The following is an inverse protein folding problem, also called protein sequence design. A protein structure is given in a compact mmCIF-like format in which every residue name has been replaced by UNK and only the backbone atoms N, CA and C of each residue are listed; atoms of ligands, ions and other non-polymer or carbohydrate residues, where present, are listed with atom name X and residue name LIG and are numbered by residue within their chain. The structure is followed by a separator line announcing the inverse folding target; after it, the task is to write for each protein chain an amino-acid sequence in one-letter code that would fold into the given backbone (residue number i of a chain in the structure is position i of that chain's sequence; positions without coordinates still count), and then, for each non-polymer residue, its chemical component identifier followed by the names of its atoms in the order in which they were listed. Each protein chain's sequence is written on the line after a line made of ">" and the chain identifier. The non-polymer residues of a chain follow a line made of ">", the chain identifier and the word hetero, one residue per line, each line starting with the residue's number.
data_IF_097351894969
#
_entry.id   IF_097351894969
#
_cell.length_a   1.000
_cell.length_b   1.000
_cell.length_c   1.000
_cell.angle_alpha   90.00
_cell.angle_beta   90.00
_cell.angle_gamma   90.00
#
_symmetry.space_group_name_H-M   'P 1'
#
loop_
_entity.id
_entity.type
_entity.pdbx_description
1 polymer ?
#
# COMPACT_ATOMS: atom_id res chain seq x y z
N UNK A 1 -13.65 6.57 20.60
CA UNK A 1 -13.07 7.14 19.51
C UNK A 1 -12.97 6.47 18.40
N UNK A 2 -13.13 7.45 17.18
CA UNK A 2 -13.32 7.45 15.50
C UNK A 2 -14.06 5.24 15.24
N UNK A 3 -14.94 5.40 14.38
CA UNK A 3 -15.20 4.47 13.86
C UNK A 3 -14.82 4.83 12.69
N UNK A 4 -13.04 5.19 11.67
CA UNK A 4 -12.86 5.78 10.49
C UNK A 4 -13.77 4.82 9.72
N UNK A 5 -15.25 5.14 9.39
CA UNK A 5 -15.70 4.66 7.77
C UNK A 5 -14.90 4.66 6.87
N UNK A 6 -13.34 4.28 6.53
CA UNK A 6 -13.12 4.63 5.15
C UNK A 6 -13.68 3.69 3.95
N UNK A 7 -15.25 3.92 3.80
CA UNK A 7 -15.75 3.47 2.74
C UNK A 7 -16.26 4.72 1.87
N UNK A 8 -15.41 4.86 0.97
CA UNK A 8 -15.84 5.84 -0.29
C UNK A 8 -17.69 5.36 -0.59
N UNK A 9 -17.88 7.01 -1.50
CA UNK A 9 -19.71 6.60 -1.45
C UNK A 9 -20.31 5.74 -2.22
N UNK A 10 -21.20 4.61 -1.95
CA UNK A 10 -21.77 3.63 -3.01
C UNK A 10 -22.54 4.68 -4.13
N UNK A 11 -21.76 4.64 -4.60
CA UNK A 11 -22.29 5.43 -6.42
C UNK A 11 -23.65 5.03 -6.34
N UNK A 12 -24.88 5.79 -6.22
CA UNK A 12 -26.33 5.64 -6.63
C UNK A 12 -26.49 4.96 -7.75
N UNK A 13 -27.37 4.21 -7.90
CA UNK A 13 -27.84 3.36 -9.26
C UNK A 13 -27.13 4.01 -10.45
N UNK A 14 -26.15 2.95 -10.87
CA UNK A 14 -25.41 2.94 -12.22
C UNK A 14 -26.15 3.16 -13.80
N UNK A 15 -27.81 3.15 -13.82
CA UNK A 15 -28.48 3.34 -14.78
C UNK A 15 -29.10 4.73 -15.21
N UNK A 16 -28.49 5.57 -14.06
CA UNK A 16 -28.76 6.71 -14.51
C UNK A 16 -27.67 7.55 -15.48
N UNK A 17 -26.58 6.98 -15.38
CA UNK A 17 -25.95 8.01 -16.52
C UNK A 17 -25.61 7.37 -17.91
N UNK A 18 -25.69 7.90 -18.80
CA UNK A 18 -25.51 7.74 -20.23
C UNK A 18 -24.20 6.92 -20.77
N UNK A 19 -23.96 5.88 -21.58
CA UNK A 19 -23.36 5.15 -21.85
C UNK A 19 -21.78 6.21 -22.81
N UNK A 20 -22.48 6.97 -23.04
CA UNK A 20 -21.43 8.27 -23.43
C UNK A 20 -20.52 8.86 -22.42
N UNK A 21 -21.60 9.27 -21.02
CA UNK A 21 -21.05 9.81 -20.53
C UNK A 21 -20.01 9.42 -19.49
N UNK A 22 -19.99 8.04 -19.72
CA UNK A 22 -19.54 7.17 -18.63
C UNK A 22 -18.20 6.88 -19.38
N UNK A 23 -18.08 6.71 -21.08
CA UNK A 23 -16.83 7.11 -21.47
C UNK A 23 -15.79 7.98 -21.60
N UNK A 24 -16.97 9.24 -21.62
CA UNK A 24 -16.03 10.57 -21.36
C UNK A 24 -15.17 10.64 -19.86
N UNK A 25 -15.63 9.87 -18.76
CA UNK A 25 -15.85 9.88 -17.67
C UNK A 25 -13.71 8.75 -17.70
N UNK A 26 -14.35 7.81 -18.35
CA UNK A 26 -13.14 7.21 -18.52
C UNK A 26 -11.90 7.63 -19.22
N UNK A 27 -11.84 8.25 -20.53
CA UNK A 27 -11.26 9.18 -21.03
C UNK A 27 -10.10 9.91 -20.39
N UNK A 28 -11.04 11.07 -19.52
CA UNK A 28 -10.84 11.97 -18.72
C UNK A 28 -9.62 11.44 -17.58
N UNK A 29 -10.45 10.58 -16.94
CA UNK A 29 -9.13 9.71 -15.71
C UNK A 29 -7.89 9.27 -16.89
N UNK A 30 -7.98 8.14 -17.89
CA UNK A 30 -6.95 8.03 -18.54
C UNK A 30 -5.54 9.66 -19.03
N UNK A 31 -6.30 10.33 -19.20
CA UNK A 31 -5.76 11.89 -19.57
C UNK A 31 -4.88 11.91 -17.94
N UNK A 32 -5.84 12.09 -17.08
CA UNK A 32 -5.23 12.59 -16.26
C UNK A 32 -4.01 11.83 -15.46
N UNK A 33 -3.81 10.56 -15.81
CA UNK A 33 -3.36 9.29 -15.33
C UNK A 33 -1.43 9.48 -16.05
N UNK A 34 -2.47 9.91 -17.47
CA UNK A 34 -0.72 10.08 -18.14
C UNK A 34 -0.28 11.84 -18.06
N UNK A 35 -0.90 12.20 -17.71
CA UNK A 35 -0.43 13.63 -17.42
C UNK A 35 0.47 13.48 -16.33
N UNK A 36 0.42 12.31 -15.36
CA UNK A 36 1.88 12.14 -13.96
C UNK A 36 3.10 11.77 -14.29
N UNK A 37 4.13 12.97 -14.10
CA UNK A 37 5.67 13.27 -14.62
C UNK A 37 6.45 12.22 -13.51
N UNK A 38 5.97 12.08 -12.52
CA UNK A 38 6.97 11.23 -11.12
C UNK A 38 6.02 10.62 -10.12
N UNK A 39 7.19 9.89 -9.49
CA UNK A 39 6.16 9.20 -8.44
C UNK A 39 5.73 9.36 -6.98
N UNK A 40 6.20 11.19 -6.88
CA UNK A 40 5.40 12.08 -6.01
C UNK A 40 4.17 12.41 -6.29
N UNK A 41 3.86 13.03 -7.63
CA UNK A 41 2.89 13.41 -8.09
C UNK A 41 1.70 12.48 -7.98
N UNK A 42 2.12 11.19 -8.62
CA UNK A 42 1.95 9.71 -8.69
C UNK A 42 0.78 9.13 -7.38
N UNK A 43 1.31 9.38 -5.96
CA UNK A 43 1.44 9.37 -4.71
C UNK A 43 0.16 10.12 -4.58
N UNK A 44 0.47 11.38 -4.16
CA UNK A 44 -0.48 12.84 -4.33
C UNK A 44 -1.71 12.32 -5.27
N UNK A 45 -2.30 12.29 -5.93
CA UNK A 45 -2.67 12.31 -6.98
C UNK A 45 -3.87 11.08 -6.58
N UNK A 46 -3.26 9.85 -6.32
CA UNK A 46 -3.77 8.51 -6.42
C UNK A 46 -4.34 8.52 -4.76
N UNK A 47 -3.96 9.86 -3.69
CA UNK A 47 -3.80 9.67 -2.34
C UNK A 47 -5.49 10.55 -2.66
N UNK A 48 -5.74 11.14 -3.13
CA UNK A 48 -6.74 12.69 -3.35
C UNK A 48 -7.99 11.66 -3.71
N UNK A 49 -7.69 10.27 -5.44
CA UNK A 49 -8.88 9.84 -5.29
C UNK A 49 -9.07 8.62 -4.81
N UNK A 50 -8.34 7.77 -4.23
CA UNK A 50 -8.93 6.59 -4.14
C UNK A 50 -8.41 6.37 -2.03
N UNK A 51 -9.19 5.93 -1.84
CA UNK A 51 -9.02 5.73 -0.16
C UNK A 51 -8.02 5.11 0.11
N UNK A 52 -8.06 4.59 1.36
CA UNK A 52 -6.84 3.94 1.68
C UNK A 52 -6.39 2.39 1.54
N UNK A 53 -8.26 1.95 1.51
CA UNK A 53 -8.08 0.22 1.54
C UNK A 53 -8.28 0.35 -0.37
N UNK A 54 -8.76 1.40 -1.48
CA UNK A 54 -8.60 1.01 -2.43
C UNK A 54 -7.26 0.76 -3.06
N UNK A 55 -6.58 1.98 -2.76
CA UNK A 55 -5.09 2.30 -2.79
C UNK A 55 -4.42 0.87 -2.64
N UNK A 56 -4.24 0.14 -1.49
CA UNK A 56 -3.97 -0.95 -0.92
C UNK A 56 -4.44 -2.11 -1.80
N UNK A 57 -5.57 -2.17 -2.14
CA UNK A 57 -6.39 -3.10 -3.02
C UNK A 57 -5.35 -3.53 -4.38
N UNK A 58 -5.63 -2.20 -4.97
CA UNK A 58 -5.04 -1.80 -6.16
C UNK A 58 -3.11 -2.19 -5.98
N UNK A 59 -2.96 -1.87 -5.38
CA UNK A 59 -1.53 -2.07 -5.01
C UNK A 59 -1.05 -3.76 -5.10
N UNK A 60 -2.10 -4.40 -3.91
CA UNK A 60 -2.05 -6.35 -3.67
C UNK A 60 -2.28 -6.61 -5.36
N UNK A 61 -3.14 -6.27 -6.00
CA UNK A 61 -3.31 -6.58 -7.70
C UNK A 61 -2.38 -6.72 -8.43
N UNK A 62 -1.61 -5.04 -8.41
CA UNK A 62 -0.36 -5.40 -9.23
C UNK A 62 0.45 -6.29 -9.19
N UNK A 63 0.81 -6.36 -7.77
CA UNK A 63 1.77 -7.44 -7.23
C UNK A 63 1.58 -8.98 -7.38
N UNK A 64 0.20 -9.20 -7.45
CA UNK A 64 -0.19 -10.52 -7.64
C UNK A 64 0.36 -10.96 -9.56
N UNK A 65 0.05 -9.49 -10.30
CA UNK A 65 -0.06 -9.68 -11.44
C UNK A 65 1.55 -10.03 -11.92
N UNK A 66 2.25 -9.30 -10.84
CA UNK A 66 3.55 -9.64 -11.29
C UNK A 66 4.50 -11.42 -10.67
N UNK A 67 3.61 -11.28 -9.78
CA UNK A 67 3.90 -12.72 -9.05
C UNK A 67 3.81 -14.12 -10.14
N UNK A 68 2.29 -13.57 -10.39
CA UNK A 68 1.70 -14.68 -11.48
C UNK A 68 2.28 -14.40 -12.91
N UNK A 69 3.01 -13.80 -13.47
CA UNK A 69 4.08 -13.64 -14.56
C UNK A 69 5.46 -13.93 -14.26
N UNK A 70 5.87 -13.65 -13.15
CA UNK A 70 6.96 -14.66 -12.59
C UNK A 70 6.81 -16.09 -12.42
N UNK A 71 5.39 -16.86 -12.96
CA UNK A 71 5.42 -18.27 -12.35
C UNK A 71 5.42 -18.56 -10.42
N UNK A 72 5.17 -17.68 -9.81
CA UNK A 72 5.10 -17.81 -8.46
C UNK A 72 3.80 -19.31 -8.13
N UNK A 73 3.90 -19.72 -6.94
CA UNK A 73 2.37 -20.34 -6.78
C UNK A 73 1.33 -19.69 -6.30
N UNK A 74 -0.03 -19.93 -6.34
CA UNK A 74 -0.95 -19.26 -5.27
C UNK A 74 -0.84 -19.25 -3.98
N UNK A 75 -0.51 -20.68 -3.29
CA UNK A 75 0.26 -20.76 -1.70
C UNK A 75 1.26 -19.49 -1.49
N UNK A 76 2.38 -19.14 -2.53
CA UNK A 76 3.44 -18.69 -1.93
C UNK A 76 2.77 -16.69 -2.03
N UNK A 77 1.62 -16.48 -3.10
CA UNK A 77 1.22 -15.16 -3.47
C UNK A 77 0.56 -14.86 -2.34
N UNK A 78 -0.26 -15.89 -1.72
CA UNK A 78 -1.36 -15.63 -0.55
C UNK A 78 -0.55 -15.11 0.63
N UNK A 79 0.34 -15.97 1.01
CA UNK A 79 1.41 -15.96 1.72
C UNK A 79 2.04 -14.36 2.31
N UNK A 80 2.33 -14.35 0.66
CA UNK A 80 3.36 -12.89 0.67
C UNK A 80 2.41 -11.69 0.91
N UNK A 81 1.40 -11.50 0.54
CA UNK A 81 0.62 -10.52 0.20
C UNK A 81 -0.76 -10.54 0.96
N UNK A 82 -0.96 -11.93 1.96
CA UNK A 82 -1.80 -12.16 2.92
C UNK A 82 -3.51 -11.44 2.32
N UNK A 83 -3.73 -12.30 0.75
CA UNK A 83 -4.86 -12.39 -0.13
C UNK A 83 -5.21 -13.47 0.08
N UNK A 84 -6.79 -13.62 0.12
CA UNK A 84 -7.58 -14.92 -0.25
C UNK A 84 -6.80 -15.62 -1.89
N UNK A 85 -7.25 -16.66 -1.67
CA UNK A 85 -6.92 -17.23 -3.26
C UNK A 85 -8.12 -16.83 -4.58
N UNK A 86 -9.33 -16.46 -3.55
CA UNK A 86 -10.33 -16.20 -4.60
C UNK A 86 -9.72 -14.50 -5.49
N UNK A 87 -9.07 -13.86 -4.72
CA UNK A 87 -8.79 -12.56 -4.73
C UNK A 87 -7.53 -12.67 -6.12
N UNK A 88 -6.32 -13.66 -6.03
CA UNK A 88 -5.71 -14.32 -7.41
C UNK A 88 -6.20 -14.85 -8.17
N UNK A 89 -7.26 -15.70 -8.02
CA UNK A 89 -7.86 -16.18 -9.67
C UNK A 89 -8.30 -15.14 -10.06
N UNK A 90 -9.34 -14.29 -9.64
CA UNK A 90 -9.95 -12.85 -10.08
C UNK A 90 -8.67 -12.23 -11.01
N UNK A 91 -7.42 -12.05 -10.06
CA UNK A 91 -6.55 -11.12 -10.57
C UNK A 91 -5.77 -12.23 -12.15
N UNK A 92 -5.36 -13.48 -12.04
CA UNK A 92 -4.98 -14.49 -13.28
C UNK A 92 -6.05 -14.73 -14.32
N UNK A 93 -7.35 -14.30 -13.68
CA UNK A 93 -8.17 -14.27 -14.85
C UNK A 93 -8.36 -13.40 -16.10
N UNK A 94 -8.35 -11.99 -15.11
CA UNK A 94 -7.90 -10.75 -15.64
C UNK A 94 -6.65 -10.70 -16.23
N UNK A 95 -5.58 -11.18 -16.24
CA UNK A 95 -4.57 -11.20 -16.40
C UNK A 95 -4.54 -12.42 -18.04
N UNK A 96 -5.32 -13.31 -18.17
CA UNK A 96 -6.06 -13.75 -19.52
C UNK A 96 -6.67 -13.59 -20.57
N UNK A 97 -7.77 -12.58 -19.60
CA UNK A 97 -8.25 -12.01 -20.91
C UNK A 97 -8.31 -10.99 -21.27
N UNK A 98 -8.01 -9.51 -20.58
CA UNK A 98 -7.23 -8.32 -20.51
C UNK A 98 -6.14 -8.02 -20.17
N UNK A 99 -4.61 -8.93 -19.93
CA UNK A 99 -3.61 -8.56 -19.40
C UNK A 99 -2.72 -7.59 -19.96
N UNK A 100 -2.97 -6.81 -21.18
CA UNK A 100 -2.04 -6.17 -21.94
C UNK A 100 -1.53 -5.04 -21.20
N UNK A 101 -2.23 -4.87 -20.47
CA UNK A 101 -2.03 -3.41 -19.55
C UNK A 101 -0.99 -3.44 -18.60
N UNK A 102 -0.98 -4.91 -17.38
CA UNK A 102 -0.18 -5.45 -16.76
C UNK A 102 0.97 -5.71 -17.60
N UNK A 103 0.91 -6.50 -18.33
CA UNK A 103 2.25 -6.47 -19.08
C UNK A 103 3.08 -5.67 -19.57
N UNK A 104 2.47 -4.57 -20.30
CA UNK A 104 3.31 -3.48 -20.87
C UNK A 104 3.91 -2.73 -19.64
N UNK A 105 2.90 -2.66 -18.55
CA UNK A 105 3.52 -1.66 -17.14
C UNK A 105 5.07 -2.57 -16.89
N UNK A 106 4.84 -4.16 -16.59
CA UNK A 106 5.81 -4.97 -15.97
C UNK A 106 7.33 -4.94 -17.36
N UNK A 107 7.03 -5.16 -18.70
CA UNK A 107 7.89 -5.15 -19.68
C UNK A 107 8.62 -3.74 -19.39
N UNK A 108 7.84 -2.78 -19.13
CA UNK A 108 9.12 -1.37 -18.77
C UNK A 108 9.48 -1.08 -17.94
N UNK A 109 9.35 -1.77 -16.57
CA UNK A 109 9.80 -1.99 -15.71
C UNK A 109 11.27 -2.72 -15.31
N UNK A 110 10.63 -3.59 -16.35
CA UNK A 110 12.02 -5.08 -16.52
C UNK A 110 13.37 -4.56 -17.26
N UNK A 111 13.05 -3.79 -18.79
CA UNK A 111 14.08 -3.14 -19.40
C UNK A 111 14.79 -1.93 -18.70
N UNK A 112 13.82 -1.38 -17.69
CA UNK A 112 15.49 -0.55 -16.43
C UNK A 112 15.39 -2.13 -16.02
N UNK A 113 16.36 -2.38 -15.90
CA UNK A 113 17.77 -2.25 -16.02
C UNK A 113 18.98 -3.24 -16.12
N UNK A 114 20.25 -3.19 -16.43
CA UNK A 114 21.57 -2.89 -15.80
C UNK A 114 22.13 -2.46 -14.75
N UNK A 115 22.12 -1.43 -15.05
CA UNK A 115 23.34 -0.31 -14.61
C UNK A 115 22.93 1.04 -13.78
N UNK A 116 21.44 1.33 -13.59
CA UNK A 116 20.87 2.19 -12.40
C UNK A 116 20.17 2.20 -11.28
N UNK A 117 20.16 0.60 -11.04
CA UNK A 117 18.97 0.28 -9.92
C UNK A 117 19.58 -0.74 -8.81
N UNK A 118 20.85 -0.48 -8.16
CA UNK A 118 20.73 -0.74 -7.01
C UNK A 118 20.07 -0.30 -5.80
N UNK A 119 19.05 0.04 -6.37
CA UNK A 119 17.67 0.53 -5.08
C UNK A 119 17.43 -0.88 -3.88
N UNK A 120 18.33 -0.90 -3.20
CA UNK A 120 17.71 -1.50 -1.55
C UNK A 120 17.34 -0.33 -1.66
N UNK A 121 16.16 -0.16 -1.38
CA UNK A 121 15.42 0.95 -0.82
C UNK A 121 15.16 0.14 0.28
N UNK A 122 16.63 0.56 1.27
CA UNK A 122 16.52 0.92 3.21
C UNK A 122 15.38 1.47 3.48
N UNK A 123 14.67 0.50 4.51
CA UNK A 123 14.03 1.09 5.79
C UNK A 123 14.92 2.44 6.24
N UNK A 124 16.10 2.73 5.93
CA UNK A 124 17.10 3.78 6.00
C UNK A 124 16.51 4.84 5.45
N UNK A 125 16.36 5.24 4.08
CA UNK A 125 16.16 6.24 3.05
C UNK A 125 14.48 6.70 3.13
N UNK A 126 13.67 5.71 3.81
CA UNK A 126 12.49 6.23 4.01
C UNK A 126 12.49 6.81 5.40
N UNK A 127 13.57 6.45 6.43
CA UNK A 127 13.48 7.53 7.60
C UNK A 127 14.30 9.03 7.45
N UNK A 128 15.10 8.64 6.45
CA UNK A 128 16.13 10.39 6.02
C UNK A 128 15.11 10.66 5.16
N UNK A 129 13.88 10.98 4.43
CA UNK A 129 13.28 11.31 3.79
C UNK A 129 11.84 11.95 4.07
N UNK A 130 11.62 11.13 5.31
CA UNK A 130 10.46 11.77 5.52
C UNK A 130 10.60 11.69 6.99
N UNK A 131 11.13 12.88 8.00
CA UNK A 131 11.11 12.98 8.91
C UNK A 131 10.10 13.14 9.93
N UNK A 132 9.29 13.77 9.42
CA UNK A 132 8.13 14.04 10.10
C UNK A 132 6.67 13.26 9.89
N UNK A 133 7.06 12.14 9.56
CA UNK A 133 6.16 11.18 9.61
C UNK A 133 6.08 10.01 10.31
N UNK A 134 7.57 9.64 10.94
CA UNK A 134 8.10 8.49 11.42
C UNK A 134 9.15 9.36 12.59
N UNK A 135 8.75 10.07 12.81
CA UNK A 135 8.95 10.85 13.88
C UNK A 135 8.18 10.88 15.68
N UNK A 136 7.39 10.12 15.06
CA UNK A 136 6.95 9.42 16.49
C UNK A 136 7.20 8.12 16.77
N UNK A 137 7.62 7.34 16.18
CA UNK A 137 8.62 6.47 16.07
C UNK A 137 10.11 5.94 16.20
N UNK A 138 10.44 6.88 15.40
CA UNK A 138 11.89 7.61 15.92
C UNK A 138 12.28 7.62 16.97
N UNK A 139 11.47 8.65 17.51
CA UNK A 139 11.15 9.32 18.99
C UNK A 139 11.56 8.08 20.23
N UNK A 140 10.39 7.84 19.90
CA UNK A 140 9.95 6.28 20.55
C UNK A 140 10.83 5.56 21.04
N UNK A 141 11.56 5.07 19.45
CA UNK A 141 12.74 4.10 19.56
C UNK A 141 14.31 4.63 20.31
N UNK A 142 14.22 6.02 20.35
CA UNK A 142 15.89 6.45 20.95
C UNK A 142 15.04 6.82 22.38
N UNK A 143 14.17 6.83 22.73
CA UNK A 143 13.73 7.52 23.89
C UNK A 143 13.39 5.78 24.96
N UNK A 144 13.19 4.79 24.29
CA UNK A 144 13.48 3.37 24.83
C UNK A 144 14.83 2.57 25.06
N UNK A 145 15.15 3.59 23.68
CA UNK A 145 16.90 2.77 23.59
C UNK A 145 18.22 3.27 25.04
N UNK A 146 17.73 4.64 25.34
CA UNK A 146 18.30 5.76 26.65
C UNK A 146 17.58 5.35 27.56
N UNK A 147 15.97 4.94 28.27
CA UNK A 147 15.87 4.23 29.39
C UNK A 147 16.23 3.49 30.12
N UNK A 148 15.89 4.00 31.33
CA UNK A 148 17.00 3.53 32.54
C UNK A 148 15.68 2.20 32.96
N UNK A 149 15.82 1.46 33.95
CA UNK A 149 15.00 0.57 34.19
C UNK A 149 13.88 0.70 35.02
N UNK A 150 14.09 2.17 35.98
CA UNK A 150 12.80 2.69 36.26
C UNK A 150 11.87 3.43 35.38
N UNK A 151 12.07 3.78 34.50
CA UNK A 151 11.95 4.90 32.93
C UNK A 151 10.97 3.40 32.19
N UNK A 152 11.61 2.65 32.09
CA UNK A 152 10.96 1.34 31.72
C UNK A 152 9.76 0.91 32.08
N UNK A 153 9.67 0.73 33.56
CA UNK A 153 8.39 0.33 34.35
C UNK A 153 7.36 1.29 34.03
N UNK A 154 7.45 2.80 34.03
CA UNK A 154 6.71 3.77 33.67
C UNK A 154 6.03 3.71 32.31
N UNK A 155 6.73 3.39 31.69
CA UNK A 155 6.54 2.91 30.38
C UNK A 155 5.51 1.79 29.69
N UNK A 156 6.04 0.95 30.59
CA UNK A 156 5.40 -0.44 30.76
C UNK A 156 4.01 -0.16 31.55
N UNK A 157 3.32 0.92 32.36
CA UNK A 157 2.62 0.91 33.27
C UNK A 157 1.50 1.96 32.13
N UNK A 158 2.19 2.82 31.75
CA UNK A 158 1.27 3.86 30.54
C UNK A 158 0.95 2.74 29.40
N UNK A 159 1.68 2.21 28.58
CA UNK A 159 1.46 0.73 28.04
C UNK A 159 0.43 0.01 28.21
N UNK A 160 0.23 -0.08 29.49
CA UNK A 160 -0.67 -1.22 30.07
C UNK A 160 -2.06 -0.26 30.20
N UNK A 161 -1.98 1.00 30.45
CA UNK A 161 -3.49 1.96 30.62
C UNK A 161 -3.74 1.99 29.05
N UNK A 162 -3.28 2.07 28.26
CA UNK A 162 -3.74 1.67 26.84
C UNK A 162 -4.41 0.80 26.02
N UNK A 163 -5.35 -0.01 26.82
CA UNK A 163 -5.60 -1.08 26.29
C UNK A 163 -6.51 -1.70 25.65
N UNK A 164 -6.57 -0.65 23.93
CA UNK A 164 -7.54 -1.03 23.09
C UNK A 164 -6.27 -1.30 21.96
N UNK A 165 -5.63 -2.84 21.90
CA UNK A 165 -5.76 -3.56 20.57
C UNK A 165 -4.95 -2.79 18.92
N UNK A 166 -3.59 -2.51 19.41
CA UNK A 166 -2.80 -2.72 18.21
C UNK A 166 -1.61 -3.39 17.81
N UNK A 167 -1.51 -4.03 16.96
CA UNK A 167 -0.23 -4.41 16.32
C UNK A 167 1.22 -4.43 17.17
N UNK A 168 1.27 -3.03 16.97
CA UNK A 168 2.39 -2.08 17.88
C UNK A 168 2.75 -2.09 19.47
N UNK A 169 1.34 -2.90 19.67
CA UNK A 169 1.51 -3.41 21.32
C UNK A 169 2.16 -4.25 21.49
N UNK A 170 2.03 -5.44 20.88
CA UNK A 170 2.63 -6.80 20.67
C UNK A 170 4.14 -6.66 20.52
N UNK A 171 4.14 -6.00 19.21
CA UNK A 171 5.59 -5.57 19.17
C UNK A 171 6.68 -5.18 20.26
N UNK A 172 6.03 -3.82 20.73
CA UNK A 172 6.61 -3.26 21.53
C UNK A 172 6.93 -3.96 23.09
N UNK A 173 5.95 -5.06 23.63
CA UNK A 173 5.98 -5.37 24.65
C UNK A 173 6.92 -7.04 24.43
N UNK A 174 7.80 -7.06 23.07
CA UNK A 174 8.73 -8.71 23.13
C UNK A 174 9.64 -7.71 23.19
N UNK A 175 9.73 -5.84 22.62
CA UNK A 175 11.35 -5.49 23.08
C UNK A 175 11.74 -4.81 24.47
N UNK A 176 10.56 -4.23 24.94
CA UNK A 176 10.57 -4.12 26.54
C UNK A 176 10.85 -5.20 27.86
#
# INVERSE_FOLDING_TARGET
>A
MEKCADAMAKFTNPSKISKEEKEKLLIFLCEAICNIKNPTEAAKFLGDILSSQEAKMIAKRLKIAQMLIEGKKYAEISYDLKVSANTISRVFEWLKISGEGFRIILERQDKKTPADQKDNLSLFDLKKKYPLYYWPQILLESIIKSANSADRRRLRIALKSMDRKTELYKQISRML
#
